data_IF_444055355062
#
_entry.id   IF_444055355062
#
_cell.length_a   1.000
_cell.length_b   1.000
_cell.length_c   1.000
_cell.angle_alpha   90.00
_cell.angle_beta   90.00
_cell.angle_gamma   90.00
#
_symmetry.space_group_name_H-M   'P 1'
#
loop_
_entity.id
_entity.type
_entity.pdbx_description
1 polymer ?
#
# COMPACT_ATOMS: atom_id res chain seq x y z
N UNK A 1 -7.95 -16.97 -14.41
CA UNK A 1 -7.53 -16.18 -15.35
C UNK A 1 -8.21 -14.68 -15.34
N UNK A 2 -7.73 -13.87 -15.24
CA UNK A 2 -8.70 -12.53 -14.82
C UNK A 2 -8.83 -12.23 -15.87
N UNK A 3 -10.32 -11.98 -16.78
CA UNK A 3 -10.81 -11.55 -17.66
C UNK A 3 -11.26 -10.00 -17.67
N UNK A 4 -10.75 -8.95 -18.21
CA UNK A 4 -11.42 -7.56 -18.32
C UNK A 4 -11.83 -7.11 -19.59
N UNK A 5 -13.53 -7.91 -19.71
CA UNK A 5 -14.01 -7.55 -21.04
C UNK A 5 -14.84 -6.65 -21.29
N UNK A 6 -16.20 -6.90 -20.88
CA UNK A 6 -17.08 -5.51 -20.21
C UNK A 6 -16.59 -5.46 -18.71
N UNK A 7 -17.12 -4.11 -18.67
CA UNK A 7 -16.13 -3.32 -16.98
C UNK A 7 -17.53 -3.68 -16.34
N UNK A 8 -18.91 -2.88 -17.16
CA UNK A 8 -20.30 -3.10 -16.09
C UNK A 8 -20.66 -4.20 -16.36
N UNK A 9 -21.07 -4.93 -15.35
CA UNK A 9 -22.41 -6.33 -15.05
C UNK A 9 -23.65 -6.00 -14.36
N UNK A 10 -23.79 -4.86 -13.81
CA UNK A 10 -24.76 -4.47 -13.21
C UNK A 10 -24.97 -5.62 -12.02
N UNK A 11 -23.97 -6.66 -11.97
CA UNK A 11 -24.14 -7.96 -10.63
C UNK A 11 -23.98 -7.40 -9.56
N UNK A 12 -23.93 -5.80 -8.99
CA UNK A 12 -23.61 -5.73 -7.95
C UNK A 12 -24.57 -4.46 -7.63
N UNK A 13 -25.48 -4.03 -8.49
CA UNK A 13 -26.25 -3.09 -8.09
C UNK A 13 -27.17 -2.94 -6.88
N UNK A 14 -27.48 -3.99 -6.19
CA UNK A 14 -27.86 -4.73 -5.10
C UNK A 14 -27.08 -4.33 -4.00
N UNK A 15 -25.86 -3.83 -4.26
CA UNK A 15 -25.26 -3.47 -2.89
C UNK A 15 -24.59 -4.17 -2.18
N UNK A 16 -24.14 -5.81 -3.20
CA UNK A 16 -23.40 -6.61 -2.89
C UNK A 16 -22.16 -7.21 -4.12
N UNK A 17 -21.24 -7.69 -3.82
CA UNK A 17 -20.38 -8.49 -5.32
C UNK A 17 -19.85 -9.73 -4.53
N UNK A 18 -18.86 -10.23 -5.42
CA UNK A 18 -17.91 -11.55 -5.25
C UNK A 18 -16.73 -11.76 -4.84
N UNK A 19 -16.26 -12.23 -4.08
CA UNK A 19 -14.97 -12.61 -3.79
C UNK A 19 -14.24 -13.31 -4.40
N UNK A 20 -13.04 -13.47 -3.95
CA UNK A 20 -11.79 -14.04 -4.63
C UNK A 20 -12.56 -15.31 -4.97
N UNK A 21 -13.05 -16.50 -3.83
CA UNK A 21 -13.49 -17.22 -4.32
C UNK A 21 -14.93 -17.78 -4.61
N UNK A 22 -15.35 -16.18 -5.01
CA UNK A 22 -16.80 -16.32 -5.97
C UNK A 22 -18.24 -16.35 -4.95
N UNK A 23 -17.97 -16.59 -3.58
CA UNK A 23 -18.67 -16.23 -2.38
C UNK A 23 -19.44 -14.03 -2.38
N UNK A 24 -20.35 -14.28 -2.17
CA UNK A 24 -21.03 -13.43 -2.43
C UNK A 24 -20.99 -12.51 -0.63
N UNK A 25 -20.84 -10.98 -0.68
CA UNK A 25 -20.55 -10.41 0.12
C UNK A 25 -21.17 -9.21 0.10
N UNK A 26 -21.72 -7.82 0.70
CA UNK A 26 -22.09 -6.42 0.91
C UNK A 26 -20.84 -5.88 0.37
N UNK A 27 -21.13 -4.49 0.08
CA UNK A 27 -20.20 -3.33 -0.60
C UNK A 27 -19.23 -2.96 0.39
N UNK A 28 -20.24 -3.27 1.46
CA UNK A 28 -19.50 -2.33 2.90
C UNK A 28 -18.81 -3.43 4.01
N UNK A 29 -18.54 -5.00 3.21
CA UNK A 29 -17.89 -6.00 4.63
C UNK A 29 -16.40 -5.55 4.45
N UNK A 30 -16.02 -5.21 5.62
CA UNK A 30 -14.76 -5.04 6.17
C UNK A 30 -13.59 -5.85 5.53
N UNK A 31 -13.60 -6.99 4.73
CA UNK A 31 -12.44 -7.46 4.14
C UNK A 31 -12.33 -6.76 2.75
N UNK A 32 -13.75 -6.41 1.75
CA UNK A 32 -13.73 -5.35 0.51
C UNK A 32 -13.38 -4.25 0.88
N UNK A 33 -13.59 -3.59 1.94
CA UNK A 33 -12.80 -1.98 2.36
C UNK A 33 -11.36 -2.40 2.53
N UNK A 34 -11.18 -3.36 2.95
CA UNK A 34 -9.37 -3.66 3.62
C UNK A 34 -8.33 -3.39 1.91
N UNK A 35 -9.11 -4.58 0.61
CA UNK A 35 -8.43 -4.50 -0.65
C UNK A 35 -9.19 -3.31 -1.42
N UNK A 36 -9.72 -2.55 -1.27
CA UNK A 36 -10.47 -1.71 -1.76
C UNK A 36 -9.69 -0.45 -1.46
N UNK A 37 -9.00 -0.42 -0.19
CA UNK A 37 -8.22 1.07 0.11
C UNK A 37 -6.63 0.67 -0.10
N UNK A 38 -6.57 -0.60 -0.32
CA UNK A 38 -5.01 -1.52 -0.94
C UNK A 38 -5.00 -0.98 -2.20
N UNK A 39 -6.01 -0.98 -3.25
CA UNK A 39 -6.12 -0.31 -4.69
C UNK A 39 -6.23 1.13 -4.72
N UNK A 40 -6.51 1.91 -3.53
CA UNK A 40 -6.51 3.14 -3.27
C UNK A 40 -4.66 3.72 -2.91
N UNK A 41 -4.37 3.04 -2.19
CA UNK A 41 -2.50 3.07 -1.81
C UNK A 41 -1.88 2.84 -3.36
N UNK A 42 -2.72 1.64 -4.39
CA UNK A 42 -1.83 1.41 -5.60
C UNK A 42 -1.78 3.26 -6.39
N UNK A 43 -3.24 3.27 -6.45
CA UNK A 43 -3.29 4.30 -7.33
C UNK A 43 -2.93 5.45 -7.18
N UNK A 44 -2.73 6.07 -5.68
CA UNK A 44 -1.73 6.59 -4.85
C UNK A 44 -0.24 6.74 -5.48
N UNK A 45 0.11 5.51 -5.75
CA UNK A 45 2.00 5.45 -6.13
C UNK A 45 1.63 5.31 -7.81
N UNK A 46 1.09 4.98 -8.04
CA UNK A 46 0.45 5.42 -9.76
C UNK A 46 0.52 6.74 -10.12
N UNK A 47 0.13 7.53 -9.03
CA UNK A 47 0.40 9.06 -9.18
C UNK A 47 1.56 9.79 -9.00
N UNK A 48 2.51 9.21 -7.83
CA UNK A 48 3.58 9.17 -8.09
C UNK A 48 4.76 9.21 -9.41
N UNK A 49 4.52 7.49 -9.47
CA UNK A 49 5.18 7.43 -10.80
C UNK A 49 4.54 8.52 -12.19
N UNK A 50 3.40 9.09 -12.69
CA UNK A 50 3.32 9.84 -13.20
C UNK A 50 4.24 11.00 -13.59
N UNK A 51 4.87 11.39 -12.52
CA UNK A 51 5.62 12.78 -11.76
C UNK A 51 7.08 13.05 -13.04
N UNK A 52 7.35 12.09 -13.54
CA UNK A 52 8.95 12.23 -14.62
C UNK A 52 10.04 12.73 -13.93
N UNK A 53 10.29 12.61 -12.81
CA UNK A 53 10.98 13.29 -11.80
C UNK A 53 11.83 12.51 -11.39
N UNK A 54 11.33 11.09 -11.36
CA UNK A 54 12.26 9.95 -10.25
C UNK A 54 13.26 9.16 -10.98
N UNK A 55 14.72 9.01 -10.45
CA UNK A 55 15.12 7.91 -10.84
C UNK A 55 14.74 6.56 -11.56
N UNK A 56 15.28 5.93 -12.17
CA UNK A 56 14.95 5.05 -12.98
C UNK A 56 14.31 3.55 -12.10
N UNK A 57 15.55 3.38 -10.84
CA UNK A 57 15.50 2.45 -10.19
C UNK A 57 14.48 2.67 -9.32
N UNK A 58 14.01 3.85 -8.85
CA UNK A 58 12.24 4.36 -8.18
C UNK A 58 11.29 3.79 -8.64
N UNK A 59 11.33 4.49 -9.80
CA UNK A 59 10.08 3.89 -11.15
C UNK A 59 10.10 2.20 -10.95
N UNK A 60 11.50 1.53 -11.13
CA UNK A 60 11.18 0.52 -11.33
C UNK A 60 10.74 -0.31 -9.56
N UNK A 61 11.06 0.05 -8.11
CA UNK A 61 11.35 -0.35 -7.57
C UNK A 61 9.37 0.11 -7.03
N UNK A 62 9.41 1.27 -7.15
CA UNK A 62 7.27 1.72 -7.26
C UNK A 62 6.56 0.59 -7.92
N UNK A 63 6.99 0.81 -9.30
CA UNK A 63 5.82 -0.26 -10.46
C UNK A 63 6.46 -2.05 -9.80
N UNK A 64 6.83 -2.48 -8.92
CA UNK A 64 6.95 -3.74 -8.15
C UNK A 64 5.94 -3.70 -7.71
N UNK A 65 6.31 -2.67 -6.43
CA UNK A 65 5.27 -2.51 -5.57
C UNK A 65 3.51 -2.46 -5.69
N UNK A 66 3.74 -2.14 -6.99
CA UNK A 66 2.08 -1.86 -7.69
C UNK A 66 1.93 -2.81 -7.91
N UNK A 67 2.57 -3.91 -8.63
CA UNK A 67 2.72 -5.58 -8.57
C UNK A 67 2.03 -6.08 -6.95
N UNK A 68 2.75 -6.15 -6.46
CA UNK A 68 2.69 -6.71 -5.13
C UNK A 68 1.29 -6.25 -4.27
N UNK A 69 1.03 -4.56 -4.44
CA UNK A 69 -0.08 -4.43 -3.45
C UNK A 69 -1.41 -5.04 -4.42
N UNK A 70 -1.60 -5.45 -5.91
CA UNK A 70 -2.09 -6.22 -6.17
C UNK A 70 -1.97 -8.12 -5.77
N UNK A 71 -0.72 -8.39 -5.47
CA UNK A 71 -0.92 -9.68 -4.58
C UNK A 71 -1.60 -9.78 -3.47
N UNK A 72 -1.60 -8.52 -2.78
CA UNK A 72 -1.67 -8.46 -0.99
C UNK A 72 -3.39 -8.02 -1.29
N UNK A 73 -3.95 -7.37 -2.38
CA UNK A 73 -5.41 -7.52 -2.48
C UNK A 73 -6.01 -8.36 -2.83
N UNK A 74 -5.15 -9.50 -3.82
CA UNK A 74 -5.55 -10.95 -4.27
C UNK A 74 -6.03 -11.91 -2.93
N UNK A 75 -4.71 -11.59 -2.30
CA UNK A 75 -5.21 -12.48 -0.70
C UNK A 75 -6.07 -11.93 -0.05
N UNK A 76 -6.01 -10.74 0.48
CA UNK A 76 -7.37 -10.23 1.32
C UNK A 76 -8.91 -10.70 0.81
N UNK A 77 -8.73 -10.72 -0.82
CA UNK A 77 -9.80 -10.57 -1.08
C UNK A 77 -10.14 -12.13 -1.10
N UNK A 78 -9.58 -13.36 -0.94
CA UNK A 78 -10.17 -14.88 -0.90
C UNK A 78 -9.64 -15.47 0.43
N UNK A 79 -11.15 -15.42 0.90
CA UNK A 79 -10.78 -16.18 2.71
C UNK A 79 -9.69 -17.51 2.80
N UNK A 80 -9.10 -17.22 3.84
CA UNK A 80 -8.07 -18.38 4.31
C UNK A 80 -8.69 -19.44 4.86
N UNK A 81 -8.67 -20.79 4.50
CA UNK A 81 -9.72 -21.60 4.73
C UNK A 81 -8.46 -22.92 4.82
N UNK A 82 -8.77 -24.10 5.61
CA UNK A 82 -7.77 -25.56 5.95
C UNK A 82 -8.15 -26.39 4.36
N UNK A 83 -7.09 -26.86 4.22
CA UNK A 83 -6.94 -27.69 3.23
C UNK A 83 -7.28 -27.20 1.49
N UNK A 84 -7.56 -25.92 0.92
CA UNK A 84 -8.09 -25.46 -0.41
C UNK A 84 -7.71 -26.62 -1.29
N UNK A 85 -8.76 -26.51 -2.38
CA UNK A 85 -8.68 -27.39 -3.66
C UNK A 85 -7.42 -26.75 -4.59
N UNK A 86 -7.09 -25.79 -4.30
CA UNK A 86 -6.36 -25.00 -5.06
C UNK A 86 -5.39 -24.01 -4.06
N UNK A 87 -4.06 -23.99 -3.73
CA UNK A 87 -3.54 -23.38 -3.68
C UNK A 87 -3.34 -21.60 -4.04
N UNK A 88 -4.05 -20.78 -3.12
CA UNK A 88 -4.26 -19.92 -3.39
C UNK A 88 -2.84 -18.52 -3.50
N UNK A 89 -2.84 -17.62 -4.34
CA UNK A 89 -1.64 -16.45 -3.67
C UNK A 89 -2.14 -15.96 -3.07
N UNK A 90 -0.83 -15.60 -2.12
CA UNK A 90 -0.84 -15.46 -0.98
C UNK A 90 0.64 -14.14 -0.66
N UNK A 91 0.62 -13.34 0.13
CA UNK A 91 1.53 -12.61 0.85
C UNK A 91 2.44 -13.71 1.47
N UNK A 92 3.90 -13.48 0.97
CA UNK A 92 4.80 -14.50 2.11
C UNK A 92 6.21 -12.99 2.70
N UNK A 93 6.59 -13.59 3.64
CA UNK A 93 7.63 -13.34 4.41
C UNK A 93 8.68 -12.90 3.37
N UNK A 94 9.20 -13.09 2.11
CA UNK A 94 10.30 -12.55 1.45
C UNK A 94 9.11 -11.51 1.05
N UNK A 95 7.99 -10.82 0.81
CA UNK A 95 7.64 -9.64 0.37
C UNK A 95 7.54 -8.62 1.74
N UNK A 96 7.39 -8.66 2.45
CA UNK A 96 8.12 -8.10 3.85
C UNK A 96 9.11 -7.53 4.02
N UNK A 97 10.42 -8.65 3.56
CA UNK A 97 11.86 -8.96 3.94
C UNK A 97 12.38 -7.56 3.11
N UNK A 98 11.70 -7.62 1.55
CA UNK A 98 11.84 -7.11 0.32
C UNK A 98 11.87 -5.40 0.76
N UNK A 99 10.93 -5.36 1.10
CA UNK A 99 10.65 -3.86 1.47
C UNK A 99 11.59 -3.55 2.37
N UNK A 100 11.47 -4.27 3.74
CA UNK A 100 12.63 -3.67 4.91
C UNK A 100 14.23 -3.46 4.36
N UNK A 101 14.73 -4.75 3.55
CA UNK A 101 15.78 -4.49 2.85
C UNK A 101 15.85 -3.19 2.04
N UNK A 102 14.77 -2.72 1.42
CA UNK A 102 14.83 -1.40 0.41
C UNK A 102 15.02 -0.13 1.42
N UNK A 103 14.23 -0.57 2.52
CA UNK A 103 14.04 0.75 3.52
C UNK A 103 15.63 1.21 4.02
N UNK A 104 16.41 -0.26 4.18
CA UNK A 104 17.69 -0.06 4.49
C UNK A 104 18.57 1.01 3.31
N UNK A 105 18.37 0.19 2.18
CA UNK A 105 19.31 0.90 1.03
C UNK A 105 19.00 2.29 0.71
N UNK A 106 17.96 2.64 0.75
CA UNK A 106 17.30 3.96 0.99
C UNK A 106 17.56 5.39 1.77
N UNK A 107 16.99 4.79 2.85
CA UNK A 107 17.75 4.79 4.48
C UNK A 107 19.37 5.37 4.77
N UNK A 108 20.55 4.42 4.29
CA UNK A 108 21.64 5.08 4.14
C UNK A 108 22.10 5.93 3.69
N UNK A 109 21.55 6.38 2.15
CA UNK A 109 21.66 8.11 1.65
C UNK A 109 21.04 9.12 2.81
N UNK A 110 20.46 9.22 3.69
CA UNK A 110 19.84 10.31 4.23
C UNK A 110 20.12 10.94 5.45
N UNK A 111 20.47 11.93 5.61
CA UNK A 111 20.90 11.94 7.40
C UNK A 111 19.42 11.79 8.06
N UNK A 112 20.41 11.73 9.24
CA UNK A 112 19.07 11.53 10.72
C UNK A 112 18.41 12.39 10.61
N UNK A 113 17.08 12.39 11.34
CA UNK A 113 16.02 13.40 11.52
C UNK A 113 16.54 13.66 13.29
N UNK A 114 16.06 15.27 13.09
CA UNK A 114 15.88 15.57 14.33
C UNK A 114 14.91 15.97 15.03
N UNK A 115 13.57 15.69 13.90
CA UNK A 115 12.14 16.51 14.26
C UNK A 115 11.59 15.65 13.35
N UNK A 116 9.91 16.06 13.52
CA UNK A 116 8.98 15.46 12.44
C UNK A 116 9.67 16.50 10.71
N UNK A 117 8.63 16.01 9.71
CA UNK A 117 9.49 16.62 8.74
C UNK A 117 8.11 17.19 8.08
N UNK A 118 7.75 18.22 7.98
CA UNK A 118 6.47 18.85 7.01
C UNK A 118 6.15 18.34 5.69
N UNK A 119 5.31 17.38 5.05
CA UNK A 119 5.12 16.40 4.32
C UNK A 119 5.10 17.95 3.16
N UNK A 120 6.08 17.65 2.32
CA UNK A 120 6.36 18.34 1.17
C UNK A 120 7.42 18.48 0.11
N UNK A 121 7.89 19.92 -0.41
CA UNK A 121 9.14 19.88 -1.11
C UNK A 121 9.02 19.73 -2.32
N UNK A 122 9.32 18.59 -3.05
CA UNK A 122 9.23 17.62 -4.53
C UNK A 122 7.59 17.61 -5.02
N UNK A 123 7.54 17.80 -5.87
CA UNK A 123 6.00 17.12 -6.49
C UNK A 123 6.25 15.76 -5.88
N UNK A 124 7.09 14.88 -6.66
CA UNK A 124 7.15 13.26 -6.10
C UNK A 124 7.23 13.06 -4.43
N UNK A 125 7.88 13.84 -3.68
CA UNK A 125 7.90 13.76 -2.53
C UNK A 125 6.65 14.07 -1.94
N UNK A 126 6.13 15.25 -2.35
CA UNK A 126 4.45 15.39 -1.93
C UNK A 126 3.75 14.15 -2.27
N UNK A 127 3.55 13.64 -2.83
CA UNK A 127 2.83 12.46 -3.25
C UNK A 127 3.20 11.51 -2.87
N UNK A 128 4.62 10.84 -2.69
CA UNK A 128 4.62 10.02 -1.81
C UNK A 128 4.74 9.89 -0.30
N UNK A 129 4.46 11.24 0.54
CA UNK A 129 3.72 11.44 1.53
C UNK A 129 2.33 11.21 1.71
N UNK A 130 1.36 11.36 0.34
CA UNK A 130 0.26 11.57 0.41
C UNK A 130 -0.09 9.68 0.05
N UNK A 131 0.44 9.20 -0.54
CA UNK A 131 1.00 7.36 -0.52
C UNK A 131 1.08 7.06 0.92
N UNK A 132 2.12 7.62 1.20
CA UNK A 132 2.25 7.07 2.85
C UNK A 132 1.02 7.42 3.21
N UNK A 133 0.45 7.72 3.86
CA UNK A 133 -0.72 8.42 4.54
C UNK A 133 -1.97 7.35 4.01
N UNK A 134 -1.79 7.63 2.66
CA UNK A 134 -3.42 6.17 1.97
C UNK A 134 -2.67 4.61 2.33
N UNK A 135 -1.70 4.47 2.13
CA UNK A 135 -1.08 2.98 2.41
C UNK A 135 -1.48 2.72 4.11
N UNK A 136 -1.43 3.94 5.00
CA UNK A 136 -1.47 3.74 6.49
C UNK A 136 -3.29 3.70 6.45
N UNK A 137 -3.92 4.24 6.06
CA UNK A 137 -5.09 3.99 6.03
C UNK A 137 -5.46 2.78 5.67
N UNK A 138 -5.15 2.07 4.45
CA UNK A 138 -5.45 0.56 3.75
C UNK A 138 -4.82 -0.28 5.11
N UNK A 139 -3.52 -0.21 5.28
CA UNK A 139 -3.35 -0.89 6.87
C UNK A 139 -4.19 -0.92 8.02
N UNK A 140 -4.89 0.27 8.09
CA UNK A 140 -5.97 0.28 9.65
C UNK A 140 -7.26 -0.78 9.38
N UNK A 141 -7.56 -0.63 7.83
CA UNK A 141 -8.88 -1.22 7.69
C UNK A 141 -8.51 -2.62 7.32
N UNK A 142 -7.13 -3.09 7.10
CA UNK A 142 -6.20 -4.44 7.07
C UNK A 142 -6.59 -4.83 8.36
N UNK A 143 -5.83 -4.29 9.52
CA UNK A 143 -6.15 -4.63 11.22
C UNK A 143 -7.77 -4.70 11.22
N UNK A 144 -8.56 -3.78 11.41
CA UNK A 144 -10.10 -3.57 11.91
C UNK A 144 -10.53 -5.07 10.86
N UNK A 145 -10.49 -5.83 9.70
CA UNK A 145 -10.76 -6.52 9.03
C UNK A 145 -10.44 -8.40 9.18
N UNK A 146 -8.94 -8.14 9.95
CA UNK A 146 -8.07 -9.30 10.22
C UNK A 146 -8.92 -9.49 12.08
N UNK A 147 -9.22 -8.25 12.74
CA UNK A 147 -10.07 -8.42 14.21
C UNK A 147 -11.26 -8.99 13.45
N UNK A 148 -12.35 -8.98 12.69
CA UNK A 148 -13.45 -9.43 12.12
C UNK A 148 -13.25 -10.59 12.09
N UNK A 149 -12.31 -11.42 11.24
CA UNK A 149 -12.24 -12.74 10.58
C UNK A 149 -11.18 -13.67 11.17
N UNK A 150 -11.03 -13.49 12.26
CA UNK A 150 -9.95 -13.96 13.39
C UNK A 150 -9.33 -15.39 12.73
N UNK A 151 -8.47 -15.33 11.89
CA UNK A 151 -7.79 -16.20 11.52
C UNK A 151 -8.11 -16.76 9.80
N UNK A 152 -9.52 -16.19 9.45
CA UNK A 152 -9.62 -16.28 7.75
C UNK A 152 -9.00 -15.38 6.98
N UNK A 153 -7.91 -14.67 7.38
CA UNK A 153 -7.30 -13.60 6.70
C UNK A 153 -5.58 -13.64 7.13
N UNK A 154 -5.01 -13.89 5.80
CA UNK A 154 -3.12 -13.42 6.30
C UNK A 154 -2.71 -12.67 6.66
N UNK A 155 -2.00 -12.57 7.95
CA UNK A 155 -1.61 -11.49 9.01
C UNK A 155 -0.61 -10.69 7.92
N UNK A 156 0.27 -11.30 7.15
CA UNK A 156 0.96 -10.39 6.21
C UNK A 156 0.71 -9.75 5.65
N UNK A 157 -0.45 -9.35 5.06
CA UNK A 157 -1.06 -8.51 4.45
C UNK A 157 -0.82 -7.12 4.53
N UNK A 158 -0.93 -7.27 6.09
CA UNK A 158 -1.30 -6.38 6.99
C UNK A 158 0.46 -5.43 7.38
N UNK A 159 1.31 -6.46 7.98
CA UNK A 159 2.66 -6.52 7.88
C UNK A 159 3.15 -5.41 7.01
N UNK A 160 3.15 -6.13 5.36
CA UNK A 160 3.46 -5.67 4.52
C UNK A 160 3.30 -4.59 4.21
N UNK A 161 1.89 -3.73 4.15
CA UNK A 161 1.50 -2.49 4.06
C UNK A 161 1.92 -1.42 5.65
N UNK A 162 2.12 -2.25 6.24
CA UNK A 162 2.83 -1.64 7.48
C UNK A 162 3.86 -0.81 7.20
N UNK A 163 4.72 -1.96 6.65
CA UNK A 163 6.37 -1.71 5.86
C UNK A 163 6.90 -0.99 4.78
N UNK A 164 5.88 -1.05 4.04
CA UNK A 164 5.70 0.37 2.90
C UNK A 164 5.49 1.52 3.11
N UNK A 165 4.19 1.67 4.19
CA UNK A 165 4.69 3.37 4.43
C UNK A 165 5.63 4.03 5.32
N UNK A 166 6.38 3.28 5.71
CA UNK A 166 7.91 3.30 6.09
C UNK A 166 8.68 3.29 5.03
N UNK A 167 9.15 2.33 4.16
CA UNK A 167 9.80 2.93 2.56
C UNK A 167 8.88 3.61 1.80
N UNK A 168 7.53 4.36 1.90
CA UNK A 168 7.07 5.78 1.17
C UNK A 168 7.71 6.63 1.82
N UNK A 169 7.46 6.69 2.92
CA UNK A 169 8.76 7.72 4.04
C UNK A 169 9.94 7.96 3.52
N UNK A 170 10.86 7.14 3.72
CA UNK A 170 12.11 6.76 3.12
C UNK A 170 12.30 7.61 2.32
N UNK A 171 11.70 6.90 0.93
CA UNK A 171 11.74 7.52 -0.64
C UNK A 171 11.07 9.04 -0.61
N UNK A 172 10.13 9.59 0.07
CA UNK A 172 9.92 10.79 0.11
C UNK A 172 11.21 11.85 0.32
N UNK A 173 11.85 11.31 1.22
CA UNK A 173 12.93 12.36 1.74
C UNK A 173 13.82 11.93 0.62
N UNK A 174 14.57 10.75 0.37
CA UNK A 174 15.02 10.94 -1.10
C UNK A 174 14.63 11.44 -1.82
N UNK A 175 13.62 11.84 -2.45
CA UNK A 175 12.94 12.92 -3.37
C UNK A 175 13.32 13.99 -3.49
N UNK A 176 13.76 14.29 -1.88
CA UNK A 176 13.92 15.66 -1.64
C UNK A 176 15.66 16.49 -1.76
N UNK A 177 16.18 15.31 -1.32
CA UNK A 177 17.71 15.74 -1.48
C UNK A 177 18.49 16.05 -2.47
N UNK A 178 17.98 16.51 -3.53
CA UNK A 178 18.40 17.26 -4.62
C UNK A 178 17.66 19.00 -4.51
N UNK A 179 16.67 19.07 -4.12
CA UNK A 179 15.80 20.08 -4.07
C UNK A 179 15.66 20.74 -2.42
N UNK A 180 16.79 21.16 -1.67
CA UNK A 180 16.59 22.10 -0.50
C UNK A 180 16.56 20.59 0.57
N UNK A 181 16.45 19.60 0.17
CA UNK A 181 16.21 18.86 1.78
C UNK A 181 14.29 18.94 2.31
N UNK A 182 14.19 18.12 3.63
CA UNK A 182 13.20 18.57 4.09
C UNK A 182 13.06 19.57 4.90
N UNK A 183 11.62 20.11 4.77
CA UNK A 183 11.78 21.38 6.14
C UNK A 183 11.02 20.50 7.66
N UNK A 184 12.29 21.03 8.14
CA UNK A 184 11.55 20.27 10.34
C UNK A 184 10.68 20.92 10.61
N UNK A 185 9.89 20.29 11.41
CA UNK A 185 8.27 21.04 12.24
C UNK A 185 9.02 21.62 13.05
N UNK A 186 8.88 22.59 13.65
CA UNK A 186 9.28 23.49 14.47
C UNK A 186 7.86 23.53 15.79
N UNK A 187 7.86 22.93 17.04
CA UNK A 187 7.01 22.96 17.73
C UNK A 187 6.65 24.01 18.46
N UNK A 188 4.94 24.58 18.29
CA UNK A 188 4.84 25.57 18.89
C UNK A 188 5.13 26.96 18.12
N UNK A 189 5.51 26.95 17.26
CA UNK A 189 6.27 28.21 16.43
C UNK A 189 5.68 29.16 16.01
N UNK A 190 4.22 29.04 16.18
CA UNK A 190 3.14 29.96 16.13
C UNK A 190 2.40 30.28 17.28
N UNK A 191 2.33 29.71 18.13
CA UNK A 191 1.27 29.96 19.21
C UNK A 191 1.70 31.67 20.12
#
# INVERSE_FOLDING_TARGET
MVNLTRIYTRTGDDGTTSLGDMSRTGKNDPRLKAYADVDEANCAIGMVLATTTLPEEIQALLLRIQNDLFDVGADLCTPVIDNPVHEPLRVTQDYVDYLEQSCDKYNDQLDPLRSFILPGGTTAAAQLHVARTVARRAERSIWASLDTYHGGMNQLTATYVNRLSDLLFILARFANKGAGGDVLWQPGVNR
#
